data_IF_255625854915
#
_entry.id   IF_255625854915
#
_cell.length_a   1.000
_cell.length_b   1.000
_cell.length_c   1.000
_cell.angle_alpha   90.00
_cell.angle_beta   90.00
_cell.angle_gamma   90.00
#
_symmetry.space_group_name_H-M   'P 1'
#
loop_
_entity.id
_entity.type
_entity.pdbx_description
1 polymer ?
#
# COMPACT_ATOMS: atom_id res chain seq x y z
N UNK A 1 22.97 -18.99 -30.42
CA UNK A 1 21.56 -18.60 -30.68
C UNK A 1 21.06 -17.70 -30.15
N UNK A 2 19.90 -17.18 -30.83
CA UNK A 2 19.54 -15.79 -29.92
C UNK A 2 18.50 -16.20 -29.30
N UNK A 3 17.51 -17.65 -29.11
CA UNK A 3 17.08 -18.20 -28.70
C UNK A 3 17.63 -18.11 -27.27
N UNK A 4 18.75 -18.85 -27.30
CA UNK A 4 19.30 -19.27 -25.84
C UNK A 4 20.21 -17.78 -25.01
N UNK A 5 19.96 -16.89 -25.94
CA UNK A 5 20.53 -15.01 -25.09
C UNK A 5 19.30 -14.82 -24.41
N UNK A 6 18.01 -15.05 -25.37
CA UNK A 6 16.73 -14.05 -25.04
C UNK A 6 16.46 -15.09 -23.46
N UNK A 7 16.24 -16.29 -23.66
CA UNK A 7 16.01 -17.10 -22.73
C UNK A 7 16.79 -16.72 -21.16
N UNK A 8 18.18 -16.36 -21.35
CA UNK A 8 19.04 -15.93 -20.52
C UNK A 8 18.50 -14.87 -19.69
N UNK A 9 17.91 -13.68 -20.91
CA UNK A 9 17.11 -12.57 -20.52
C UNK A 9 16.03 -12.65 -19.55
N UNK A 10 15.01 -13.74 -20.05
CA UNK A 10 13.46 -13.78 -19.21
C UNK A 10 14.04 -14.61 -18.39
N UNK A 11 14.90 -15.35 -17.79
CA UNK A 11 15.78 -16.02 -16.82
C UNK A 11 16.44 -15.35 -15.75
N UNK A 12 16.25 -14.56 -15.71
CA UNK A 12 17.14 -13.79 -15.12
C UNK A 12 17.34 -13.50 -13.44
N UNK A 13 15.73 -13.54 -12.94
CA UNK A 13 15.43 -13.54 -11.83
C UNK A 13 15.47 -15.05 -11.01
N UNK A 14 16.02 -16.06 -12.12
CA UNK A 14 15.47 -17.40 -11.66
C UNK A 14 17.11 -18.15 -11.41
N UNK A 15 16.89 -19.04 -10.39
CA UNK A 15 17.88 -19.79 -10.00
C UNK A 15 18.88 -21.16 -11.13
N UNK A 16 19.92 -20.75 -10.77
CA UNK A 16 20.55 -21.70 -11.87
C UNK A 16 19.60 -23.20 -12.75
N UNK A 17 19.65 -23.61 -11.20
CA UNK A 17 19.06 -25.20 -11.89
C UNK A 17 17.32 -24.89 -12.34
N UNK A 18 16.77 -23.45 -12.03
CA UNK A 18 15.56 -24.24 -12.20
C UNK A 18 15.53 -22.97 -14.06
N UNK A 19 16.72 -22.50 -14.25
CA UNK A 19 16.88 -22.39 -15.55
C UNK A 19 17.80 -23.32 -16.03
N UNK A 20 18.03 -24.07 -15.76
CA UNK A 20 18.41 -25.51 -16.72
C UNK A 20 17.48 -26.38 -17.22
N UNK A 21 16.26 -26.47 -16.06
CA UNK A 21 15.58 -27.30 -16.00
C UNK A 21 14.43 -26.55 -17.21
N UNK A 22 14.42 -24.96 -17.32
CA UNK A 22 13.31 -24.00 -18.59
C UNK A 22 13.98 -24.59 -19.48
N UNK A 23 15.15 -24.82 -19.53
CA UNK A 23 16.01 -24.53 -20.95
C UNK A 23 15.63 -25.96 -21.78
N UNK A 24 15.84 -26.51 -20.92
CA UNK A 24 15.47 -28.20 -21.24
C UNK A 24 14.25 -28.12 -21.51
N UNK A 25 13.08 -28.13 -21.04
CA UNK A 25 11.60 -28.27 -21.64
C UNK A 25 11.38 -27.50 -22.87
N UNK A 26 11.80 -26.66 -23.18
CA UNK A 26 11.99 -26.45 -24.72
C UNK A 26 12.87 -26.19 -25.56
N UNK A 27 13.92 -27.30 -25.12
CA UNK A 27 14.87 -27.71 -26.01
C UNK A 27 16.10 -26.85 -26.83
N UNK A 28 16.08 -25.71 -25.85
CA UNK A 28 16.81 -24.86 -26.18
C UNK A 28 18.38 -25.08 -25.12
N UNK A 29 19.39 -24.76 -25.97
CA UNK A 29 20.74 -24.91 -25.51
C UNK A 29 21.17 -24.19 -24.27
N UNK A 30 21.68 -24.26 -22.99
CA UNK A 30 21.68 -23.50 -22.04
C UNK A 30 23.25 -23.20 -22.00
N UNK A 31 23.86 -21.58 -21.81
CA UNK A 31 25.03 -21.12 -21.59
C UNK A 31 25.17 -21.46 -20.13
N UNK A 32 26.87 -21.64 -20.08
CA UNK A 32 27.70 -22.06 -18.80
C UNK A 32 27.34 -20.68 -18.04
N UNK A 33 27.57 -21.71 -16.74
CA UNK A 33 27.45 -20.29 -15.50
C UNK A 33 28.31 -18.87 -15.71
N UNK A 34 29.20 -19.07 -16.06
CA UNK A 34 30.16 -18.07 -16.03
C UNK A 34 29.98 -16.93 -17.45
N UNK A 35 29.78 -17.64 -18.41
CA UNK A 35 29.09 -17.22 -19.87
C UNK A 35 27.69 -16.46 -19.16
N UNK A 36 26.88 -17.13 -18.81
CA UNK A 36 25.68 -16.29 -18.20
C UNK A 36 25.58 -15.01 -17.37
N UNK A 37 26.59 -15.12 -16.17
CA UNK A 37 26.86 -13.96 -15.61
C UNK A 37 27.28 -12.71 -16.15
N UNK A 38 27.99 -13.03 -16.96
CA UNK A 38 29.01 -12.27 -17.75
C UNK A 38 27.77 -11.34 -18.90
N UNK A 39 26.65 -12.29 -19.77
CA UNK A 39 25.81 -12.37 -20.46
C UNK A 39 25.10 -10.85 -19.93
N UNK A 40 24.47 -11.58 -18.87
CA UNK A 40 23.42 -10.84 -18.06
C UNK A 40 24.21 -9.56 -17.52
N UNK A 41 25.34 -9.12 -17.66
CA UNK A 41 25.81 -8.17 -16.78
C UNK A 41 25.88 -7.35 -17.80
N UNK A 42 26.67 -7.47 -19.10
CA UNK A 42 26.29 -6.81 -20.29
C UNK A 42 24.91 -6.57 -20.23
N UNK A 43 24.24 -7.38 -20.85
CA UNK A 43 22.83 -7.00 -21.28
C UNK A 43 22.18 -6.02 -20.24
N UNK A 44 22.32 -6.19 -18.97
CA UNK A 44 21.84 -5.00 -17.97
C UNK A 44 23.05 -3.48 -17.75
N UNK A 45 23.54 -3.72 -18.66
CA UNK A 45 24.46 -2.28 -19.13
C UNK A 45 25.56 -1.81 -18.05
N UNK A 46 25.84 -2.74 -17.25
CA UNK A 46 26.89 -2.30 -16.04
C UNK A 46 28.27 -2.63 -16.61
N UNK A 47 28.44 -3.44 -17.69
CA UNK A 47 29.98 -3.67 -18.30
C UNK A 47 29.67 -3.69 -19.92
N UNK A 48 30.52 -3.00 -20.20
CA UNK A 48 30.59 -2.15 -21.74
C UNK A 48 31.09 -3.02 -22.60
N UNK A 49 32.04 -3.93 -22.11
CA UNK A 49 33.22 -4.68 -22.64
C UNK A 49 32.92 -6.19 -21.85
N UNK A 50 33.00 -7.43 -22.70
CA UNK A 50 33.01 -8.58 -22.44
C UNK A 50 34.05 -9.34 -22.98
N UNK A 51 34.45 -10.17 -22.41
CA UNK A 51 35.98 -11.15 -22.61
C UNK A 51 35.26 -12.18 -23.68
N UNK A 52 33.77 -12.51 -24.31
CA UNK A 52 33.10 -13.43 -24.73
C UNK A 52 32.55 -12.22 -25.92
N UNK A 53 32.36 -11.55 -26.48
CA UNK A 53 32.06 -10.52 -27.30
C UNK A 53 33.46 -10.15 -28.05
N UNK A 54 33.76 -10.34 -29.06
CA UNK A 54 34.61 -10.18 -30.09
C UNK A 54 33.69 -8.79 -30.54
N UNK A 55 34.76 -7.46 -30.05
CA UNK A 55 34.77 -6.69 -30.87
C UNK A 55 35.01 -6.46 -31.92
N UNK A 56 34.62 -6.17 -33.26
CA UNK A 56 34.99 -6.20 -34.52
C UNK A 56 36.52 -5.75 -35.12
N UNK A 57 36.83 -4.33 -33.66
CA UNK A 57 37.70 -3.64 -33.87
C UNK A 57 39.15 -3.93 -33.16
N UNK A 58 39.75 -5.20 -33.15
CA UNK A 58 40.61 -5.99 -33.51
C UNK A 58 40.99 -7.07 -33.96
N UNK A 59 40.82 -7.17 -35.43
CA UNK A 59 41.48 -7.51 -36.19
C UNK A 59 41.44 -6.36 -37.53
N UNK A 60 42.86 -5.90 -37.37
CA UNK A 60 44.05 -6.56 -38.06
C UNK A 60 44.88 -5.53 -38.33
N UNK A 61 46.11 -5.37 -37.60
CA UNK A 61 47.44 -5.47 -38.70
C UNK A 61 47.39 -7.17 -39.08
N UNK A 62 47.37 -7.13 -40.49
CA UNK A 62 47.52 -6.25 -41.43
C UNK A 62 46.40 -5.56 -42.22
N UNK A 63 46.12 -4.54 -42.39
CA UNK A 63 45.94 -3.50 -43.40
C UNK A 63 44.16 -3.73 -43.45
N UNK A 64 43.48 -2.36 -43.23
CA UNK A 64 42.32 -1.99 -43.98
C UNK A 64 41.37 -1.91 -44.64
N UNK A 65 40.19 -1.24 -44.05
CA UNK A 65 38.84 -1.25 -44.66
C UNK A 65 38.07 -1.79 -44.10
N UNK A 66 37.09 -1.21 -43.64
CA UNK A 66 35.71 -0.45 -43.38
C UNK A 66 34.61 -1.46 -43.93
N UNK A 67 33.41 -0.77 -43.10
CA UNK A 67 31.85 -1.23 -43.59
C UNK A 67 31.27 -2.12 -42.48
N UNK A 68 30.91 -1.34 -41.71
CA UNK A 68 29.17 -1.60 -41.47
C UNK A 68 28.43 -2.30 -41.79
N UNK A 69 27.58 -3.46 -41.01
CA UNK A 69 26.76 -3.77 -41.06
C UNK A 69 25.77 -3.91 -39.70
N UNK A 70 24.85 -2.97 -39.97
CA UNK A 70 23.78 -3.19 -40.48
C UNK A 70 22.47 -4.31 -39.86
N UNK A 71 21.19 -3.85 -38.56
CA UNK A 71 20.48 -4.46 -38.26
C UNK A 71 19.52 -5.21 -39.02
N UNK A 72 18.83 -6.26 -39.22
CA UNK A 72 17.95 -6.73 -40.13
C UNK A 72 16.72 -6.66 -39.00
N UNK A 73 15.64 -6.26 -39.43
CA UNK A 73 14.73 -6.47 -38.50
C UNK A 73 13.59 -7.07 -40.13
N UNK A 74 12.72 -8.44 -39.31
CA UNK A 74 12.51 -9.75 -40.19
C UNK A 74 11.14 -8.51 -40.77
N UNK A 75 10.68 -9.12 -41.91
CA UNK A 75 9.58 -8.81 -43.01
C UNK A 75 8.35 -8.92 -42.22
N UNK A 76 7.03 -7.98 -42.68
CA UNK A 76 5.88 -8.73 -43.02
C UNK A 76 5.52 -7.82 -44.55
N UNK A 77 5.79 -8.49 -45.64
CA UNK A 77 5.46 -8.52 -46.87
C UNK A 77 4.65 -7.30 -47.37
N UNK A 78 5.49 -6.60 -48.72
CA UNK A 78 4.95 -6.80 -50.02
C UNK A 78 6.04 -5.94 -50.50
N UNK A 79 6.57 -7.00 -51.13
CA UNK A 79 7.64 -6.55 -53.05
C UNK A 79 7.69 -4.85 -52.89
N UNK A 80 8.83 -5.02 -53.51
CA UNK A 80 9.72 -4.17 -54.92
C UNK A 80 9.47 -2.73 -54.84
N UNK A 81 10.33 -2.26 -54.82
CA UNK A 81 12.26 -2.03 -55.40
C UNK A 81 12.81 -1.68 -55.13
N UNK A 82 14.26 -1.19 -55.23
CA UNK A 82 15.40 -0.33 -55.45
C UNK A 82 15.12 1.20 -54.70
N UNK A 83 15.25 1.30 -53.40
CA UNK A 83 14.74 2.78 -52.99
C UNK A 83 15.45 3.73 -53.86
N UNK A 84 14.22 5.14 -54.20
CA UNK A 84 14.73 5.77 -54.90
C UNK A 84 15.81 6.80 -54.89
N UNK A 85 16.89 7.10 -55.59
CA UNK A 85 17.41 8.16 -55.70
C UNK A 85 17.23 9.05 -54.27
N UNK A 86 16.25 9.61 -54.80
CA UNK A 86 15.69 10.76 -53.61
C UNK A 86 15.28 10.44 -52.50
N UNK A 87 14.83 9.33 -52.15
CA UNK A 87 14.84 8.92 -50.88
C UNK A 87 15.97 8.64 -50.10
N UNK A 88 16.83 8.36 -50.87
CA UNK A 88 18.43 8.22 -49.89
C UNK A 88 18.80 9.70 -49.63
N UNK A 89 18.67 10.80 -50.75
CA UNK A 89 19.56 12.34 -50.46
C UNK A 89 18.45 12.77 -50.02
N UNK A 90 16.97 12.18 -48.95
CA UNK A 90 16.36 12.70 -47.76
C UNK A 90 17.03 12.02 -47.04
N UNK A 91 16.62 10.81 -46.47
CA UNK A 91 17.62 10.59 -45.61
C UNK A 91 19.37 10.97 -44.75
N UNK A 92 20.13 10.79 -46.00
CA UNK A 92 21.06 11.87 -45.72
C UNK A 92 21.05 13.62 -45.43
N UNK A 93 19.89 14.04 -45.59
CA UNK A 93 20.17 15.33 -45.30
C UNK A 93 18.86 15.24 -43.78
N UNK A 94 18.40 14.14 -43.33
CA UNK A 94 17.48 14.28 -42.19
C UNK A 94 17.96 14.68 -40.75
N UNK A 95 17.76 15.14 -39.86
CA UNK A 95 17.95 15.63 -38.72
C UNK A 95 16.72 15.02 -37.89
N UNK A 96 16.82 14.29 -37.10
CA UNK A 96 16.11 13.21 -36.54
C UNK A 96 16.52 14.13 -35.32
N UNK A 97 15.44 15.00 -34.84
CA UNK A 97 15.42 16.06 -33.34
C UNK A 97 15.45 15.02 -32.32
N UNK A 98 14.26 14.32 -31.97
CA UNK A 98 14.10 13.51 -31.38
C UNK A 98 13.84 11.95 -31.07
N UNK A 99 14.50 10.61 -31.12
CA UNK A 99 14.56 9.18 -31.21
C UNK A 99 13.35 8.95 -30.22
N UNK A 100 12.87 7.86 -30.34
CA UNK A 100 11.61 7.38 -29.46
C UNK A 100 12.10 6.67 -27.95
N UNK A 101 12.93 6.35 -28.19
CA UNK A 101 14.23 5.95 -26.81
C UNK A 101 14.75 7.54 -25.83
N UNK A 102 14.39 8.45 -26.23
CA UNK A 102 15.17 9.49 -25.61
C UNK A 102 14.07 10.89 -25.92
N UNK A 103 12.53 10.48 -26.32
CA UNK A 103 11.09 11.58 -25.75
C UNK A 103 11.40 11.48 -23.93
N UNK A 104 11.46 10.34 -23.50
CA UNK A 104 11.23 10.36 -22.55
C UNK A 104 11.87 10.72 -21.19
N UNK A 105 13.18 10.86 -22.37
CA UNK A 105 14.29 10.90 -21.09
C UNK A 105 14.32 12.91 -20.91
N UNK A 106 14.53 13.42 -19.02
CA UNK A 106 14.92 14.32 -19.60
C UNK A 106 16.31 15.45 -19.76
N UNK A 107 16.49 16.47 -20.15
CA UNK A 107 17.52 16.93 -20.91
C UNK A 107 18.88 16.58 -20.14
N UNK A 108 18.23 16.35 -18.78
CA UNK A 108 19.49 16.39 -18.00
C UNK A 108 20.22 14.67 -17.80
N UNK A 109 21.17 13.79 -18.09
CA UNK A 109 21.43 12.79 -17.49
C UNK A 109 21.22 12.48 -15.71
N UNK A 110 20.27 12.49 -15.38
CA UNK A 110 19.89 11.92 -13.86
C UNK A 110 19.72 10.46 -13.84
N UNK A 111 21.02 9.43 -13.32
CA UNK A 111 21.00 8.42 -12.65
C UNK A 111 20.41 8.19 -11.36
N UNK A 112 18.58 7.84 -11.79
CA UNK A 112 18.17 7.31 -10.58
C UNK A 112 18.27 5.80 -9.76
N UNK A 113 19.78 5.05 -10.11
CA UNK A 113 20.31 4.00 -9.88
C UNK A 113 19.75 3.71 -8.24
N UNK A 114 20.80 4.80 -7.41
CA UNK A 114 20.95 4.98 -5.87
C UNK A 114 19.52 4.69 -5.50
N UNK A 115 18.44 5.37 -6.06
CA UNK A 115 17.10 5.43 -5.70
C UNK A 115 16.38 4.20 -5.41
N UNK A 116 17.03 3.28 -6.69
CA UNK A 116 15.99 2.15 -6.88
C UNK A 116 17.10 1.04 -5.90
N UNK A 117 18.36 1.12 -5.45
CA UNK A 117 18.42 0.44 -4.79
C UNK A 117 18.08 0.61 -3.04
N UNK A 118 17.61 2.04 -2.95
CA UNK A 118 17.23 2.57 -1.64
C UNK A 118 15.60 2.23 -1.28
N UNK A 119 14.67 1.83 -2.85
CA UNK A 119 13.66 1.48 -2.36
C UNK A 119 13.66 -0.12 -2.51
N UNK A 120 14.34 -0.75 -3.15
CA UNK A 120 14.80 -1.98 -3.08
C UNK A 120 14.91 -2.71 -1.53
N UNK A 121 15.84 -1.64 -1.31
CA UNK A 121 16.29 -2.56 0.19
C UNK A 121 15.04 -2.27 1.34
N UNK A 122 14.69 -0.82 1.11
CA UNK A 122 13.27 -0.40 2.28
C UNK A 122 12.05 -0.71 2.05
N UNK A 123 11.71 -1.21 0.78
CA UNK A 123 10.59 -1.53 0.43
C UNK A 123 10.32 -3.43 0.02
N UNK A 124 11.33 -4.03 -1.01
CA UNK A 124 11.19 -5.37 -1.70
C UNK A 124 12.02 -5.76 -0.27
N UNK A 125 13.06 -5.36 0.52
CA UNK A 125 13.46 -6.49 1.24
C UNK A 125 12.78 -6.74 2.56
N UNK A 126 11.56 -6.15 2.82
CA UNK A 126 10.68 -5.55 4.09
C UNK A 126 9.68 -6.44 3.43
N UNK A 127 9.13 -6.39 2.37
CA UNK A 127 7.98 -7.52 2.06
C UNK A 127 8.21 -8.89 1.92
N UNK A 128 9.64 -9.23 1.24
CA UNK A 128 10.21 -10.60 1.52
C UNK A 128 10.95 -11.42 2.32
N UNK A 129 10.99 -10.24 3.62
CA UNK A 129 10.93 -10.97 4.60
C UNK A 129 9.88 -10.83 5.75
N UNK A 130 8.74 -10.51 5.55
CA UNK A 130 6.92 -10.76 5.57
C UNK A 130 6.80 -12.19 4.74
N UNK A 131 7.05 -12.96 3.83
CA UNK A 131 6.38 -13.76 3.05
C UNK A 131 7.44 -15.23 3.57
N UNK A 132 8.28 -14.84 3.80
CA UNK A 132 9.29 -16.03 4.52
C UNK A 132 8.64 -16.88 5.98
N UNK A 133 8.61 -15.89 6.50
CA UNK A 133 7.72 -15.86 8.07
C UNK A 133 6.50 -17.08 8.14
N UNK A 134 5.50 -17.25 6.76
CA UNK A 134 4.38 -17.97 6.53
C UNK A 134 4.08 -19.35 6.39
N UNK A 135 5.77 -19.69 6.11
CA UNK A 135 5.79 -21.61 6.11
C UNK A 135 6.28 -22.25 7.47
N UNK A 136 5.44 -22.06 8.07
CA UNK A 136 5.34 -23.50 8.97
C UNK A 136 4.14 -23.69 9.91
N UNK A 137 3.29 -25.36 9.74
CA UNK A 137 2.53 -25.52 10.59
C UNK A 137 0.92 -25.54 10.34
N UNK A 138 0.37 -25.93 10.05
CA UNK A 138 -1.42 -26.52 9.77
C UNK A 138 -1.41 -27.17 11.21
N UNK A 139 -2.44 -26.98 11.74
CA UNK A 139 -3.41 -27.57 12.83
C UNK A 139 -4.72 -27.33 13.58
N UNK A 140 -6.23 -27.15 13.22
CA UNK A 140 -6.79 -27.12 14.13
C UNK A 140 -7.36 -25.85 14.38
N UNK A 141 -8.53 -25.12 13.75
CA UNK A 141 -9.39 -24.28 14.07
C UNK A 141 -9.11 -23.83 15.81
N UNK A 142 -8.95 -23.41 15.94
CA UNK A 142 -9.10 -21.86 17.29
C UNK A 142 -8.91 -20.62 16.70
N UNK A 143 -10.10 -19.67 16.52
CA UNK A 143 -9.81 -18.40 16.49
C UNK A 143 -9.00 -17.79 17.04
N UNK A 144 -7.81 -17.36 15.96
CA UNK A 144 -6.45 -17.46 16.07
C UNK A 144 -6.72 -15.45 16.18
N UNK A 145 -6.82 -15.63 17.76
CA UNK A 145 -6.61 -14.35 18.14
C UNK A 145 -5.22 -13.70 18.08
N UNK A 146 -3.97 -13.61 17.12
CA UNK A 146 -2.42 -13.66 16.83
C UNK A 146 -2.39 -12.16 15.80
N UNK A 147 -1.96 -11.46 16.98
CA UNK A 147 -0.99 -10.14 16.34
C UNK A 147 -1.54 -8.94 16.13
N UNK A 148 -2.98 -8.86 16.52
CA UNK A 148 -3.26 -7.14 16.35
C UNK A 148 -2.72 -6.52 17.90
N UNK A 149 -2.21 -7.02 18.55
CA UNK A 149 -1.86 -6.95 20.04
C UNK A 149 -0.86 -5.71 20.15
N UNK A 150 -0.64 -5.38 19.10
CA UNK A 150 0.41 -4.41 19.38
C UNK A 150 0.17 -2.73 18.37
N UNK A 151 -0.88 -2.93 17.80
CA UNK A 151 -1.29 -2.01 16.89
C UNK A 151 -2.42 -1.06 18.07
N UNK A 152 -2.38 0.52 17.76
CA UNK A 152 -3.35 1.03 18.30
C UNK A 152 -4.78 1.37 17.90
N UNK A 153 -5.42 1.15 19.09
CA UNK A 153 -7.10 0.46 18.90
C UNK A 153 -7.39 2.24 18.29
N UNK A 154 -8.67 1.73 17.11
CA UNK A 154 -9.40 2.71 16.71
C UNK A 154 -10.60 3.29 17.09
N UNK A 155 -11.36 4.47 17.25
CA UNK A 155 -12.50 5.28 17.06
C UNK A 155 -12.97 5.73 15.89
N UNK A 156 -14.18 5.07 15.11
CA UNK A 156 -14.64 6.07 13.99
C UNK A 156 -15.42 6.94 14.89
N UNK A 157 -15.48 8.15 14.54
CA UNK A 157 -16.57 9.42 14.32
C UNK A 157 -17.67 9.32 13.28
N UNK A 158 -19.14 9.85 13.50
CA UNK A 158 -19.69 9.93 12.76
C UNK A 158 -19.34 11.09 11.81
N UNK A 159 -19.25 10.76 10.45
CA UNK A 159 -19.35 11.82 8.94
C UNK A 159 -20.42 13.06 9.22
N UNK A 160 -21.19 12.88 10.11
CA UNK A 160 -22.78 13.62 9.67
C UNK A 160 -21.84 14.80 10.53
N UNK A 161 -22.13 16.20 9.68
CA UNK A 161 -22.67 17.60 10.57
C UNK A 161 -23.59 17.79 11.48
N UNK A 162 -24.49 17.49 11.74
CA UNK A 162 -25.46 16.93 12.75
C UNK A 162 -24.74 16.00 13.98
N UNK A 163 -23.80 15.52 13.97
CA UNK A 163 -22.91 14.95 15.04
C UNK A 163 -22.57 15.70 16.02
N UNK A 164 -22.59 15.51 17.57
CA UNK A 164 -22.58 16.56 18.03
C UNK A 164 -20.91 15.76 18.89
N UNK A 165 -20.63 15.29 18.51
CA UNK A 165 -19.19 14.49 18.27
C UNK A 165 -18.39 14.75 17.30
N UNK A 166 -17.17 15.51 16.57
CA UNK A 166 -16.95 15.30 15.76
C UNK A 166 -15.31 15.62 16.03
N UNK A 167 -14.60 15.84 15.00
CA UNK A 167 -12.94 15.73 14.95
C UNK A 167 -12.85 17.04 15.44
N UNK A 168 -13.37 18.10 15.51
CA UNK A 168 -13.03 19.44 15.86
C UNK A 168 -12.73 19.44 17.55
N UNK A 169 -14.13 18.84 18.55
CA UNK A 169 -14.04 18.63 19.71
C UNK A 169 -13.80 16.71 20.02
N UNK A 170 -13.86 15.94 18.97
CA UNK A 170 -13.33 14.28 19.58
C UNK A 170 -12.37 14.56 20.84
N UNK A 171 -11.33 14.96 20.61
CA UNK A 171 -9.75 15.07 21.13
C UNK A 171 -10.02 15.61 22.80
N UNK A 172 -10.60 16.54 22.89
CA UNK A 172 -10.93 17.48 23.71
C UNK A 172 -11.41 16.68 24.90
N UNK A 173 -12.98 16.10 24.68
CA UNK A 173 -13.76 15.27 25.18
C UNK A 173 -13.33 13.87 24.92
N UNK A 174 -12.71 12.78 24.43
CA UNK A 174 -12.20 11.30 24.24
C UNK A 174 -10.79 11.78 25.75
N UNK A 175 -10.36 12.60 25.68
CA UNK A 175 -9.16 12.73 26.60
C UNK A 175 -9.15 13.47 28.16
N UNK A 176 -9.74 14.44 28.07
CA UNK A 176 -9.86 15.31 29.40
C UNK A 176 -11.69 15.07 29.99
N UNK A 177 -12.94 14.55 29.31
CA UNK A 177 -13.61 14.45 29.82
C UNK A 177 -14.53 15.78 29.55
N UNK A 178 -13.84 17.22 28.92
CA UNK A 178 -14.62 18.22 28.51
C UNK A 178 -15.05 18.36 27.17
N UNK A 179 -16.41 18.39 27.02
CA UNK A 179 -17.71 18.28 26.27
C UNK A 179 -17.78 20.00 25.97
N UNK A 180 -17.16 20.92 24.48
CA UNK A 180 -17.30 21.68 23.90
C UNK A 180 -17.38 21.81 22.56
N UNK A 181 -18.98 22.41 22.52
CA UNK A 181 -19.72 22.15 20.98
C UNK A 181 -19.40 23.62 19.96
N UNK A 182 -18.10 24.29 20.58
CA UNK A 182 -17.70 25.31 19.79
C UNK A 182 -16.33 25.55 19.76
N UNK A 183 -16.05 24.70 19.87
CA UNK A 183 -14.55 24.38 19.58
C UNK A 183 -13.87 24.36 17.82
N UNK A 184 -14.97 24.61 17.32
CA UNK A 184 -14.36 24.74 15.93
C UNK A 184 -15.45 24.86 14.80
N UNK A 185 -15.62 25.60 14.00
CA UNK A 185 -16.53 25.62 12.59
C UNK A 185 -15.42 25.98 11.91
N UNK A 186 -15.58 24.79 10.60
CA UNK A 186 -14.76 24.60 9.74
C UNK A 186 -13.98 23.13 9.32
N UNK A 187 -13.21 23.17 8.69
CA UNK A 187 -12.45 22.24 8.02
C UNK A 187 -11.73 21.44 9.16
N UNK A 188 -11.38 20.73 9.44
CA UNK A 188 -10.72 19.91 10.56
C UNK A 188 -9.18 20.06 10.36
N UNK A 189 -8.29 20.34 10.58
CA UNK A 189 -6.75 20.67 9.96
C UNK A 189 -6.25 19.13 9.15
N UNK A 190 -6.74 18.02 10.05
CA UNK A 190 -6.65 16.08 9.92
C UNK A 190 -7.95 15.56 10.47
N UNK A 191 -8.04 14.70 9.57
CA UNK A 191 -8.92 13.78 9.81
C UNK A 191 -8.98 12.59 10.21
N UNK A 192 -7.07 12.88 10.94
CA UNK A 192 -7.12 11.13 12.19
C UNK A 192 -6.05 12.58 13.22
N UNK A 193 -6.94 12.37 14.35
CA UNK A 193 -6.42 12.42 15.85
C UNK A 193 -5.85 11.51 16.25
N UNK A 194 -4.72 10.93 17.37
CA UNK A 194 -4.31 10.41 17.90
C UNK A 194 -4.55 11.22 19.33
N UNK A 195 -5.05 10.00 20.13
CA UNK A 195 -5.25 10.23 21.96
C UNK A 195 -4.50 9.24 22.56
N UNK A 196 -4.23 9.38 24.13
CA UNK A 196 -3.78 8.40 24.98
C UNK A 196 -4.62 8.60 26.02
N UNK A 197 -4.85 7.21 26.26
CA UNK A 197 -6.16 6.97 27.33
C UNK A 197 -4.98 5.85 28.41
N UNK A 198 -5.18 6.30 29.73
CA UNK A 198 -4.96 5.55 30.95
C UNK A 198 -5.78 4.72 31.59
N UNK A 199 -5.58 3.19 31.21
CA UNK A 199 -6.52 2.26 31.64
C UNK A 199 -6.07 1.48 33.02
N UNK A 200 -6.90 1.25 33.97
CA UNK A 200 -6.40 0.64 35.30
C UNK A 200 -5.92 -0.73 35.12
N UNK A 201 -6.48 -1.21 33.80
CA UNK A 201 -5.87 -2.97 33.60
C UNK A 201 -4.75 -3.26 32.48
N UNK A 202 -4.65 -1.92 31.24
CA UNK A 202 -4.14 -2.45 30.24
C UNK A 202 -3.34 -1.35 30.09
N UNK A 203 -2.78 -0.04 31.34
CA UNK A 203 -2.19 0.67 31.03
C UNK A 203 -2.24 2.14 30.13
N UNK A 204 -1.17 2.33 29.43
CA UNK A 204 -1.30 3.72 29.09
C UNK A 204 -1.71 2.78 27.50
N UNK A 205 -3.20 3.42 26.80
CA UNK A 205 -3.05 2.38 25.29
C UNK A 205 -3.29 4.11 24.79
N UNK A 206 -2.61 3.92 23.07
CA UNK A 206 -2.81 5.29 22.31
C UNK A 206 -3.89 4.85 21.32
N UNK A 207 -4.81 5.75 21.23
CA UNK A 207 -6.47 5.54 20.68
C UNK A 207 -5.87 5.83 19.13
N UNK A 208 -6.15 5.92 17.63
CA UNK A 208 -6.39 6.47 16.63
C UNK A 208 -8.36 6.76 16.60
N UNK A 209 -8.35 8.00 16.07
CA UNK A 209 -9.57 8.68 16.21
C UNK A 209 -9.52 9.52 14.91
N UNK A 210 -10.87 8.94 13.82
CA UNK A 210 -10.91 9.33 12.51
C UNK A 210 -12.51 9.07 12.38
N UNK A 211 -12.58 10.15 11.36
CA UNK A 211 -14.11 10.05 10.76
C UNK A 211 -14.16 9.58 8.97
N UNK A 212 -13.07 9.19 8.62
CA UNK A 212 -12.84 8.87 7.48
C UNK A 212 -12.49 7.26 7.19
N UNK A 213 -12.72 6.44 6.27
CA UNK A 213 -12.27 5.18 6.39
C UNK A 213 -11.39 4.91 4.93
N UNK A 214 -10.82 6.47 4.24
CA UNK A 214 -9.85 6.57 2.88
C UNK A 214 -9.08 5.36 3.18
N UNK A 215 -8.50 5.16 4.68
CA UNK A 215 -7.11 4.19 5.02
C UNK A 215 -7.63 2.81 5.32
N UNK A 216 -8.71 2.45 5.32
CA UNK A 216 -9.04 1.35 5.58
C UNK A 216 -8.80 0.17 4.66
N UNK A 217 -7.72 0.36 3.93
CA UNK A 217 -7.33 -0.24 2.55
C UNK A 217 -7.44 -2.33 2.98
N UNK A 218 -7.11 -2.49 3.88
CA UNK A 218 -6.94 -3.81 4.26
C UNK A 218 -7.91 -4.11 5.73
N UNK A 219 -8.15 -5.47 5.73
CA UNK A 219 -9.69 -6.06 6.48
C UNK A 219 -8.78 -5.94 8.15
N UNK A 220 -7.61 -5.92 8.30
CA UNK A 220 -6.56 -5.94 9.09
C UNK A 220 -6.96 -4.43 10.13
N UNK A 221 -7.44 -3.89 9.11
CA UNK A 221 -8.01 -2.32 9.92
C UNK A 221 -8.89 -2.46 10.84
N UNK A 222 -10.14 -3.01 10.31
CA UNK A 222 -11.21 -2.94 10.84
C UNK A 222 -11.42 -3.83 11.95
N UNK A 223 -10.45 -4.99 12.14
CA UNK A 223 -9.84 -5.84 13.26
C UNK A 223 -9.48 -4.80 14.61
N UNK A 224 -9.16 -3.51 14.17
CA UNK A 224 -8.54 -2.77 15.29
C UNK A 224 -10.05 -1.99 15.61
N UNK A 225 -10.77 -1.71 15.01
CA UNK A 225 -12.02 -0.74 15.39
C UNK A 225 -12.26 -1.45 16.70
N UNK A 226 -12.70 -0.42 17.62
CA UNK A 226 -12.94 -0.61 19.27
C UNK A 226 -14.45 -0.24 19.05
N UNK A 227 -14.44 0.91 18.78
CA UNK A 227 -15.83 1.80 18.54
C UNK A 227 -16.11 2.71 17.48
N UNK A 228 -17.47 2.49 17.44
CA UNK A 228 -18.13 3.51 16.38
C UNK A 228 -19.14 4.32 16.87
N UNK A 229 -19.17 6.13 16.81
CA UNK A 229 -19.64 7.01 17.01
C UNK A 229 -20.98 7.03 15.63
N UNK A 230 -22.48 7.39 16.38
CA UNK A 230 -23.39 6.83 15.15
C UNK A 230 -24.33 8.29 15.31
N UNK A 231 -25.14 9.14 14.31
CA UNK A 231 -26.21 9.95 14.67
C UNK A 231 -27.71 9.28 14.37
N UNK A 232 -27.30 7.62 14.27
CA UNK A 232 -28.56 6.74 13.78
C UNK A 232 -28.72 6.98 12.48
N UNK A 233 -28.17 7.55 11.53
CA UNK A 233 -28.12 7.51 10.41
C UNK A 233 -27.91 5.98 9.75
N UNK A 234 -28.65 5.38 9.25
CA UNK A 234 -27.83 3.84 8.45
C UNK A 234 -26.97 4.19 7.22
N UNK A 235 -27.13 5.58 6.39
CA UNK A 235 -26.25 5.62 5.21
C UNK A 235 -25.10 5.69 5.77
N UNK A 236 -24.21 6.41 6.73
CA UNK A 236 -23.48 6.34 7.73
C UNK A 236 -22.26 5.20 6.95
N UNK A 237 -22.92 4.01 7.12
CA UNK A 237 -22.31 2.74 7.63
C UNK A 237 -22.02 2.28 5.95
N UNK A 238 -22.98 2.36 4.90
CA UNK A 238 -22.86 2.26 3.75
C UNK A 238 -20.95 1.82 3.07
N UNK A 239 -20.53 2.68 3.38
CA UNK A 239 -18.72 2.73 2.67
C UNK A 239 -18.32 1.56 3.90
N UNK A 240 -18.68 1.49 4.88
CA UNK A 240 -17.98 0.37 5.82
C UNK A 240 -18.01 -1.34 5.37
N UNK A 241 -17.06 -1.46 6.32
CA UNK A 241 -16.73 -3.82 6.14
C UNK A 241 -17.95 -4.44 6.20
N UNK A 242 -18.82 -3.61 6.91
CA UNK A 242 -20.34 -4.23 7.57
C UNK A 242 -21.17 -2.95 7.51
N UNK A 243 -21.92 -3.55 6.43
CA UNK A 243 -22.66 -2.04 6.21
C UNK A 243 -24.40 -1.98 6.97
N UNK A 244 -24.34 -3.24 7.26
CA UNK A 244 -25.81 -3.62 8.03
C UNK A 244 -25.00 -3.12 9.32
N UNK A 245 -25.72 -2.32 10.06
CA UNK A 245 -25.89 -1.81 11.19
C UNK A 245 -25.68 -3.07 12.15
N UNK A 246 -26.74 -3.97 12.38
CA UNK A 246 -26.69 -5.33 13.51
C UNK A 246 -25.24 -6.01 13.06
N UNK A 247 -25.20 -6.36 12.02
CA UNK A 247 -23.82 -7.11 12.16
C UNK A 247 -22.41 -5.80 12.49
N UNK A 248 -22.69 -4.54 12.12
CA UNK A 248 -21.27 -3.96 12.58
C UNK A 248 -21.21 -3.55 14.11
N UNK A 249 -22.67 -3.80 15.08
CA UNK A 249 -22.72 -3.75 15.95
C UNK A 249 -22.53 -4.76 17.02
N UNK A 250 -22.48 -5.97 16.01
CA UNK A 250 -21.64 -7.20 16.92
C UNK A 250 -20.15 -6.94 16.72
N UNK A 251 -19.83 -6.87 15.51
CA UNK A 251 -18.15 -6.76 15.63
C UNK A 251 -17.77 -5.86 16.62
N UNK A 252 -18.59 -4.35 16.74
CA UNK A 252 -17.73 -3.28 17.50
C UNK A 252 -18.34 -2.48 18.12
N UNK A 253 -18.00 -2.25 19.36
CA UNK A 253 -19.26 -1.18 20.41
C UNK A 253 -19.82 0.02 19.41
N UNK A 254 -20.61 0.34 19.88
CA UNK A 254 -21.51 1.74 19.28
C UNK A 254 -21.45 2.52 20.62
N UNK A 255 -21.67 3.48 19.56
CA UNK A 255 -22.66 4.51 20.46
C UNK A 255 -22.90 5.64 19.99
N UNK A 256 -23.99 6.29 20.51
CA UNK A 256 -24.86 7.68 19.82
C UNK A 256 -24.72 8.66 20.82
N UNK A 257 -24.25 9.78 21.26
CA UNK A 257 -23.78 11.04 21.64
C UNK A 257 -25.51 11.92 21.16
N UNK A 258 -25.98 12.13 22.36
CA UNK A 258 -27.63 12.84 22.47
C UNK A 258 -27.22 13.95 23.42
N UNK A 259 -28.37 14.78 23.65
CA UNK A 259 -28.40 15.99 24.57
C UNK A 259 -29.77 15.63 25.24
N UNK A 260 -29.98 15.19 26.97
CA UNK A 260 -30.62 14.70 27.64
C UNK A 260 -31.93 15.33 26.97
N UNK A 261 -31.71 16.32 26.64
CA UNK A 261 -33.61 16.92 26.34
C UNK A 261 -33.96 16.60 24.78
N UNK A 262 -33.12 15.84 24.22
CA UNK A 262 -33.65 15.20 22.50
C UNK A 262 -34.27 13.94 22.71
N UNK A 263 -34.67 13.41 21.87
CA UNK A 263 -34.99 12.11 21.39
C UNK A 263 -34.44 11.65 21.00
N UNK A 264 -33.84 10.08 21.71
CA UNK A 264 -32.94 9.06 21.13
C UNK A 264 -33.80 8.42 19.43
N UNK A 265 -33.41 9.02 18.74
CA UNK A 265 -33.59 8.20 17.11
C UNK A 265 -33.72 6.85 17.46
N UNK A 266 -35.42 6.49 16.82
CA UNK A 266 -35.88 5.00 16.47
C UNK A 266 -34.96 4.26 16.54
N UNK A 267 -34.12 4.25 14.99
CA UNK A 267 -33.45 3.71 14.84
C UNK A 267 -32.50 3.38 15.59
N UNK A 268 -31.38 3.51 16.48
CA UNK A 268 -30.68 3.65 17.17
C UNK A 268 -31.06 2.59 18.77
N UNK A 269 -32.69 2.83 19.04
CA UNK A 269 -33.29 1.86 19.86
C UNK A 269 -32.83 0.58 19.46
N UNK A 270 -33.07 0.42 18.06
CA UNK A 270 -33.43 -0.78 17.42
C UNK A 270 -31.56 -1.49 16.67
N UNK A 271 -30.72 -0.68 16.59
CA UNK A 271 -29.21 -1.55 16.98
C UNK A 271 -28.90 -2.06 18.78
N UNK A 272 -28.21 -2.53 18.42
CA UNK A 272 -27.14 -2.68 19.57
C UNK A 272 -25.86 -1.21 20.14
N UNK A 273 -26.46 -0.24 20.30
CA UNK A 273 -25.94 0.84 20.30
C UNK A 273 -25.68 1.41 21.97
N UNK A 274 -25.10 1.98 22.35
CA UNK A 274 -25.34 2.80 23.89
C UNK A 274 -25.37 4.48 23.67
N UNK A 275 -26.17 4.77 24.19
CA UNK A 275 -26.67 6.13 23.99
C UNK A 275 -26.04 6.97 25.13
N UNK A 276 -25.09 7.95 24.88
CA UNK A 276 -24.37 8.55 25.81
C UNK A 276 -25.45 9.70 26.29
N UNK A 277 -25.90 10.60 26.89
CA UNK A 277 -26.70 11.80 27.50
C UNK A 277 -25.60 12.76 27.74
N UNK A 278 -25.47 14.11 27.32
CA UNK A 278 -24.85 14.93 27.69
C UNK A 278 -26.03 16.05 27.98
N UNK A 279 -25.25 16.80 28.53
CA UNK A 279 -26.41 17.81 28.86
C UNK A 279 -25.45 19.07 28.44
N UNK A 280 -26.73 19.94 27.99
CA UNK A 280 -26.27 21.40 27.40
C UNK A 280 -25.48 22.34 28.29
N UNK A 281 -26.29 22.37 29.47
CA UNK A 281 -25.31 23.51 30.83
C UNK A 281 -24.67 23.14 31.60
N UNK A 282 -24.71 21.74 32.11
CA UNK A 282 -24.31 21.22 33.32
C UNK A 282 -23.05 20.80 32.99
N UNK A 283 -21.92 21.12 32.21
CA UNK A 283 -20.73 20.67 32.02
C UNK A 283 -19.54 19.59 32.98
N UNK A 284 -19.65 20.02 34.32
CA UNK A 284 -19.33 19.28 35.51
C UNK A 284 -19.93 17.52 34.98
N UNK A 285 -20.91 17.69 34.15
CA UNK A 285 -21.41 16.07 34.44
C UNK A 285 -20.59 15.39 33.02
N UNK A 286 -20.17 16.37 32.14
CA UNK A 286 -19.38 15.79 31.38
C UNK A 286 -18.22 14.27 31.17
N UNK A 287 -18.12 14.89 32.62
CA UNK A 287 -16.55 13.92 33.34
C UNK A 287 -17.28 12.64 33.75
N UNK A 288 -19.12 12.66 34.19
CA UNK A 288 -19.52 11.27 34.49
C UNK A 288 -19.55 10.42 33.13
N UNK A 289 -20.16 11.48 31.76
CA UNK A 289 -20.28 10.15 30.55
C UNK A 289 -18.87 10.39 30.07
N UNK A 290 -17.91 10.63 30.26
CA UNK A 290 -16.64 10.26 30.01
C UNK A 290 -15.71 8.93 30.60
N UNK A 291 -15.95 9.08 31.77
CA UNK A 291 -15.75 7.79 32.96
C UNK A 291 -16.61 6.62 32.58
N UNK A 292 -18.10 6.52 32.59
CA UNK A 292 -19.00 5.79 31.53
C UNK A 292 -18.76 5.41 30.06
N UNK A 293 -18.25 6.18 29.21
CA UNK A 293 -17.66 6.23 28.10
C UNK A 293 -16.86 4.76 27.86
N UNK A 294 -15.53 5.21 28.78
CA UNK A 294 -14.87 4.69 29.03
C UNK A 294 -14.69 3.38 29.50
N UNK A 295 -15.35 2.94 30.11
CA UNK A 295 -15.70 2.15 31.21
C UNK A 295 -16.37 0.98 30.13
N UNK A 296 -17.35 1.23 29.01
CA UNK A 296 -17.90 0.76 28.02
C UNK A 296 -16.72 0.22 27.13
N UNK A 297 -15.91 1.06 26.67
CA UNK A 297 -14.70 1.01 25.27
C UNK A 297 -14.05 -0.40 26.40
N UNK A 298 -13.50 0.01 27.51
CA UNK A 298 -12.72 -0.98 28.17
C UNK A 298 -13.33 -2.64 28.14
N UNK A 299 -14.18 -2.46 28.78
CA UNK A 299 -14.82 -3.86 29.15
C UNK A 299 -15.31 -4.25 27.34
N UNK A 300 -15.68 -3.80 26.27
CA UNK A 300 -15.87 -4.41 25.42
C UNK A 300 -14.55 -4.73 25.05
N UNK A 301 -13.18 -3.75 25.08
CA UNK A 301 -11.66 -4.30 25.02
C UNK A 301 -11.17 -5.66 25.43
N UNK A 302 -11.34 -5.56 26.83
CA UNK A 302 -11.47 -7.20 27.73
C UNK A 302 -11.88 -8.25 26.83
N UNK A 303 -13.32 -8.18 26.93
CA UNK A 303 -13.84 -9.30 26.04
C UNK A 303 -13.48 -9.62 24.64
N UNK A 304 -12.52 -8.77 24.15
CA UNK A 304 -12.08 -8.93 22.92
C UNK A 304 -10.76 -9.58 23.03
N UNK A 305 -10.03 -9.60 24.11
CA UNK A 305 -8.65 -10.28 24.26
C UNK A 305 -7.56 -8.72 24.22
N UNK A 306 -7.99 -7.21 24.37
CA UNK A 306 -6.56 -6.29 24.32
C UNK A 306 -6.37 -6.97 26.04
N UNK A 307 -5.11 -6.04 26.00
CA UNK A 307 -4.43 -6.15 27.98
C UNK A 307 -4.08 -7.19 28.56
N UNK A 308 -4.75 -8.46 27.83
CA UNK A 308 -4.08 -9.84 28.81
C UNK A 308 -2.73 -9.91 28.08
N UNK A 309 -1.98 -10.24 28.55
CA UNK A 309 -0.47 -10.31 28.85
C UNK A 309 -0.33 -11.65 29.47
#
# INVERSE_FOLDING_TARGET
>A
DLRSVYCVYLTQDLNISQYIDYCNERDITHIKFMERTELLTWLQGVSTESSYIVSPTSATETASGAETVQDKQNEASASVSQADPRLNLIYENEIALVDHNTVLRGYKPVDFSNLTKVCQDSIMLHFKNKQQQSKSKSRVEKISVSSSRNRDPIILISPSASSLLNMFNAKEFLENGRFDPNTGSGTPASNIQMISHHTKRMGTLRFVVTDSIERFTKDEHWDRVVAVFTTGQAWQFKPYKWSDPYELFQKTKGFCLIYDNENIPGEVKNWNVETLNINRNRRFKDQEVHEHLWGEIERWMEKRGWGNK
#
